data_IF_527925476567
#
_entry.id   IF_527925476567
#
_cell.length_a   1.000
_cell.length_b   1.000
_cell.length_c   1.000
_cell.angle_alpha   90.00
_cell.angle_beta   90.00
_cell.angle_gamma   90.00
#
_symmetry.space_group_name_H-M   'P 1'
#
loop_
_entity.id
_entity.type
_entity.pdbx_description
1 polymer ?
#
# COMPACT_ATOMS: atom_id res chain seq x y z
N UNK A 1 46.32 -28.05 51.17
CA UNK A 1 45.78 -27.76 49.92
C UNK A 1 44.09 -27.65 49.70
N UNK A 2 44.08 -29.07 50.18
CA UNK A 2 42.41 -29.71 50.32
C UNK A 2 41.60 -29.22 50.94
N UNK A 3 41.38 -28.55 51.59
CA UNK A 3 40.28 -27.68 52.57
C UNK A 3 39.93 -26.45 51.44
N UNK A 4 40.99 -25.72 50.90
CA UNK A 4 40.49 -24.58 49.65
C UNK A 4 39.51 -24.94 49.09
N UNK A 5 39.77 -25.91 48.22
CA UNK A 5 39.00 -26.60 47.10
C UNK A 5 37.70 -27.12 47.38
N UNK A 6 37.31 -27.06 48.41
CA UNK A 6 35.88 -27.30 49.33
C UNK A 6 34.92 -26.20 48.94
N UNK A 7 36.23 -25.02 49.00
CA UNK A 7 35.26 -23.82 49.57
C UNK A 7 34.83 -22.88 47.46
N UNK A 8 35.36 -23.49 46.98
CA UNK A 8 36.05 -23.01 45.77
C UNK A 8 34.88 -23.77 44.69
N UNK A 9 34.59 -24.70 44.56
CA UNK A 9 33.38 -25.56 44.56
C UNK A 9 32.07 -24.99 44.18
N UNK A 10 31.91 -25.25 45.27
CA UNK A 10 30.54 -24.15 45.20
C UNK A 10 30.09 -23.15 44.83
N UNK A 11 31.53 -21.98 44.99
CA UNK A 11 31.23 -20.25 44.62
C UNK A 11 31.15 -20.73 43.24
N UNK A 12 32.37 -21.46 42.30
CA UNK A 12 32.32 -21.11 41.06
C UNK A 12 30.81 -21.67 40.00
N UNK A 13 29.86 -22.70 40.92
CA UNK A 13 29.34 -23.35 40.10
C UNK A 13 28.04 -22.56 40.18
N UNK A 14 27.68 -21.39 41.49
CA UNK A 14 26.99 -20.47 41.71
C UNK A 14 26.85 -19.19 40.32
N UNK A 15 28.29 -19.32 40.50
CA UNK A 15 28.68 -18.23 39.11
C UNK A 15 28.37 -18.92 37.86
N UNK A 16 28.33 -19.86 37.62
CA UNK A 16 27.63 -20.54 36.63
C UNK A 16 26.36 -20.42 36.03
N UNK A 17 25.59 -20.73 37.12
CA UNK A 17 24.40 -20.99 37.25
C UNK A 17 23.82 -19.15 37.08
N UNK A 18 24.46 -18.48 37.60
CA UNK A 18 23.75 -17.07 37.25
C UNK A 18 24.32 -16.32 35.94
N UNK A 19 25.35 -16.93 35.23
CA UNK A 19 25.32 -16.91 33.42
C UNK A 19 24.58 -16.95 32.99
N UNK A 20 23.48 -18.53 33.08
CA UNK A 20 22.24 -18.96 32.44
C UNK A 20 21.20 -18.22 32.29
N UNK A 21 21.20 -17.61 32.93
CA UNK A 21 19.66 -16.40 33.12
C UNK A 21 19.63 -15.43 32.42
N UNK A 22 20.67 -15.38 30.76
CA UNK A 22 20.14 -14.14 30.44
C UNK A 22 19.46 -14.08 28.95
N UNK A 23 18.58 -15.55 28.53
CA UNK A 23 18.70 -15.64 27.21
C UNK A 23 16.64 -16.27 26.80
N UNK A 24 15.90 -15.28 27.74
CA UNK A 24 14.60 -15.10 27.75
C UNK A 24 14.43 -13.80 26.84
N UNK A 25 14.56 -13.54 26.05
CA UNK A 25 14.05 -12.00 24.87
C UNK A 25 13.23 -12.99 24.23
N UNK A 26 11.90 -12.93 24.95
CA UNK A 26 10.48 -13.22 24.23
C UNK A 26 10.62 -12.25 23.30
N UNK A 27 10.73 -12.04 22.26
CA UNK A 27 10.50 -11.56 20.88
C UNK A 27 9.43 -11.53 20.39
N UNK A 28 8.96 -10.24 21.01
CA UNK A 28 7.41 -10.11 21.23
C UNK A 28 7.30 -9.35 19.39
N UNK A 29 7.12 -10.40 18.19
CA UNK A 29 6.44 -10.09 17.24
C UNK A 29 5.51 -9.30 16.79
N UNK A 30 4.90 -8.15 15.93
CA UNK A 30 4.60 -6.91 15.60
C UNK A 30 3.54 -7.81 14.47
N UNK A 31 2.78 -6.84 14.09
CA UNK A 31 2.02 -7.24 12.94
C UNK A 31 1.82 -5.93 12.04
N UNK A 32 2.09 -5.88 10.83
CA UNK A 32 1.36 -4.75 10.01
C UNK A 32 0.57 -4.89 8.96
N UNK A 33 -0.70 -4.36 9.52
CA UNK A 33 -1.88 -4.25 8.73
C UNK A 33 -1.63 -3.28 7.78
N UNK A 34 -2.26 -2.93 6.80
CA UNK A 34 -2.19 -1.83 5.96
C UNK A 34 -3.36 -1.74 4.61
N UNK A 35 -3.40 -0.60 4.39
CA UNK A 35 -4.55 -0.40 3.05
C UNK A 35 -3.44 0.26 2.31
N UNK A 36 -3.26 -0.31 0.72
CA UNK A 36 -2.84 0.81 -0.33
C UNK A 36 -4.02 1.66 -0.77
N UNK A 37 -3.91 2.70 -1.61
CA UNK A 37 -4.54 3.28 -1.82
C UNK A 37 -4.36 4.46 -2.67
N UNK A 38 -4.89 5.21 -3.75
CA UNK A 38 -4.81 6.14 -4.55
C UNK A 38 -4.79 7.61 -3.52
N UNK A 39 -3.69 8.54 -3.84
CA UNK A 39 -3.33 9.52 -2.86
C UNK A 39 -4.62 10.57 -3.07
N UNK A 40 -5.27 10.92 -4.20
CA UNK A 40 -6.38 11.76 -5.07
C UNK A 40 -7.48 11.03 -4.62
N UNK A 41 -8.00 10.20 -5.11
CA UNK A 41 -9.54 9.34 -5.30
C UNK A 41 -9.65 8.46 -3.95
N UNK A 42 -8.64 8.64 -3.28
CA UNK A 42 -8.95 7.34 -1.95
C UNK A 42 -9.17 6.26 -2.41
N UNK A 43 -9.52 5.53 -3.80
CA UNK A 43 -9.47 4.14 -3.75
C UNK A 43 -8.55 3.64 -3.77
N UNK A 44 -9.09 2.01 -3.77
CA UNK A 44 -7.88 1.23 -3.37
C UNK A 44 -7.49 0.69 -4.56
N UNK A 45 -6.37 0.32 -3.99
CA UNK A 45 -5.30 0.00 -5.10
C UNK A 45 -4.73 -1.48 -5.15
N UNK A 46 -5.43 -3.01 -6.04
CA UNK A 46 -5.43 -3.99 -5.77
C UNK A 46 -4.11 -4.30 -6.13
N UNK A 47 -3.73 -5.83 -5.84
CA UNK A 47 -1.99 -6.16 -5.76
C UNK A 47 -0.97 -5.36 -6.02
N UNK A 48 -1.05 -4.37 -5.19
CA UNK A 48 0.01 -3.26 -4.84
C UNK A 48 1.28 -4.42 -4.44
N UNK A 49 2.41 -4.13 -4.72
CA UNK A 49 3.67 -4.98 -3.84
C UNK A 49 3.97 -4.13 -2.73
N UNK A 50 4.60 -5.08 -1.48
CA UNK A 50 4.85 -3.92 -0.53
C UNK A 50 5.91 -5.15 -0.13
N UNK A 51 6.66 -4.35 0.40
CA UNK A 51 8.31 -4.71 0.70
C UNK A 51 8.37 -4.23 1.51
N UNK A 52 9.00 -5.10 3.32
CA UNK A 52 9.02 -4.50 4.17
C UNK A 52 10.37 -4.96 4.66
N UNK A 53 11.60 -3.97 5.25
CA UNK A 53 12.93 -4.15 5.34
C UNK A 53 12.53 -3.50 6.85
N UNK A 54 13.45 -4.72 7.72
CA UNK A 54 13.59 -4.41 8.96
C UNK A 54 15.00 -4.96 9.32
N UNK A 55 15.59 -3.92 9.32
CA UNK A 55 17.82 -4.07 9.72
C UNK A 55 17.66 -5.39 8.40
N UNK A 56 18.05 -6.36 8.56
CA UNK A 56 18.81 -7.39 7.70
C UNK A 56 17.89 -8.52 7.16
N UNK A 57 16.40 -8.18 7.79
CA UNK A 57 15.47 -9.08 7.54
C UNK A 57 14.45 -8.34 6.09
N UNK A 58 14.15 -8.81 5.35
CA UNK A 58 13.19 -8.26 4.38
C UNK A 58 11.67 -9.56 4.11
N UNK A 59 10.62 -8.89 4.42
CA UNK A 59 9.38 -9.67 4.01
C UNK A 59 8.99 -8.99 2.60
N UNK A 60 7.72 -9.60 1.95
CA UNK A 60 7.40 -9.22 0.87
C UNK A 60 5.86 -9.67 0.89
N UNK A 61 4.85 -9.14 0.63
CA UNK A 61 3.72 -9.26 0.34
C UNK A 61 2.72 -8.55 -1.28
N UNK A 62 1.55 -9.31 -1.80
CA UNK A 62 1.03 -8.10 -2.29
C UNK A 62 -0.58 -8.27 -1.80
N UNK A 63 -0.94 -6.70 -2.13
CA UNK A 63 -2.37 -6.31 -1.56
C UNK A 63 -3.34 -6.87 -2.03
N UNK A 64 -4.32 -7.37 -1.51
CA UNK A 64 -5.63 -7.86 -2.12
C UNK A 64 -6.33 -7.43 -2.82
N UNK A 65 -7.49 -7.20 -3.41
CA UNK A 65 -8.38 -6.59 -4.22
C UNK A 65 -9.22 -6.14 -3.64
N UNK A 66 -9.37 -5.32 -2.23
CA UNK A 66 -9.10 -4.08 -1.29
C UNK A 66 -8.43 -3.36 -1.32
N UNK A 67 -7.37 -3.52 -1.62
CA UNK A 67 -5.96 -2.88 -1.30
C UNK A 67 -5.24 -3.43 -0.18
N UNK A 68 -5.73 -4.06 0.36
CA UNK A 68 -5.61 -4.69 2.03
C UNK A 68 -3.94 -5.56 2.16
N UNK A 69 -3.49 -5.65 3.00
CA UNK A 69 -2.41 -6.34 2.72
C UNK A 69 -1.75 -6.77 4.65
N UNK A 70 -1.58 -7.91 4.75
CA UNK A 70 -1.21 -8.04 6.25
C UNK A 70 0.21 -8.49 5.97
N UNK A 71 1.24 -8.32 7.06
CA UNK A 71 2.58 -9.17 7.45
C UNK A 71 2.03 -9.60 8.64
N UNK A 72 2.24 -10.68 9.54
CA UNK A 72 3.03 -11.17 10.69
C UNK A 72 4.27 -11.31 11.01
N UNK A 73 4.73 -11.66 12.44
CA UNK A 73 6.20 -12.07 12.69
C UNK A 73 7.15 -10.84 12.53
N UNK A 74 6.75 -10.16 12.47
CA UNK A 74 7.29 -8.62 12.04
C UNK A 74 8.69 -8.17 13.61
N UNK A 75 10.30 -7.95 13.18
CA UNK A 75 10.58 -7.47 14.85
C UNK A 75 9.78 -5.95 15.05
N UNK A 76 9.47 -5.82 16.23
CA UNK A 76 8.96 -4.63 16.79
C UNK A 76 10.35 -3.45 16.83
N UNK A 77 10.49 -2.70 15.37
CA UNK A 77 11.27 -1.46 15.81
C UNK A 77 10.61 -0.86 14.25
N UNK A 78 11.48 0.48 14.10
CA UNK A 78 11.03 1.39 12.45
C UNK A 78 11.84 0.27 11.47
N UNK A 79 10.59 0.10 10.88
CA UNK A 79 11.03 -0.61 9.63
C UNK A 79 10.95 -0.17 8.13
N UNK A 80 11.37 -0.07 7.12
CA UNK A 80 11.21 0.80 5.84
C UNK A 80 10.07 0.19 5.25
N UNK A 81 8.93 0.53 4.67
CA UNK A 81 8.07 0.05 3.80
C UNK A 81 8.25 0.68 2.36
N UNK A 82 8.25 -0.16 1.16
CA UNK A 82 8.80 0.40 -0.17
C UNK A 82 7.10 -0.22 -0.66
N UNK A 83 6.25 0.42 -1.26
CA UNK A 83 5.36 0.31 -1.89
C UNK A 83 5.06 0.15 -3.44
N UNK A 84 4.65 -0.15 -4.01
CA UNK A 84 4.37 -0.23 -5.36
C UNK A 84 3.25 -0.89 -6.14
N UNK A 85 3.02 -0.18 -7.60
CA UNK A 85 2.15 -0.86 -8.13
C UNK A 85 2.12 -0.10 -9.68
N UNK A 86 1.52 -0.80 -10.59
CA UNK A 86 2.01 -0.84 -12.13
C UNK A 86 0.51 0.75 -12.00
N UNK A 87 1.16 1.56 -13.06
CA UNK A 87 0.66 2.48 -13.17
C UNK A 87 1.09 3.75 -12.31
N UNK A 88 1.75 3.63 -10.95
CA UNK A 88 2.18 4.85 -9.66
C UNK A 88 3.32 4.65 -9.69
N UNK A 89 3.21 5.88 -9.18
CA UNK A 89 5.20 6.03 -8.72
C UNK A 89 5.20 5.14 -7.10
N UNK A 90 6.22 4.70 -7.19
CA UNK A 90 6.44 3.51 -6.03
C UNK A 90 7.07 5.04 -5.19
N UNK A 91 6.51 4.58 -3.56
CA UNK A 91 7.00 5.41 -2.60
C UNK A 91 7.08 4.73 -1.09
N UNK A 92 8.23 5.20 -0.16
CA UNK A 92 9.02 4.91 0.78
C UNK A 92 8.47 5.67 1.74
N UNK A 93 7.69 4.26 3.01
CA UNK A 93 7.85 4.89 4.63
C UNK A 93 8.37 4.63 5.48
N UNK A 94 8.31 5.16 6.76
CA UNK A 94 8.60 4.40 7.54
C UNK A 94 7.86 4.84 9.00
N UNK A 95 7.73 2.94 9.52
CA UNK A 95 6.91 2.78 10.34
C UNK A 95 7.18 1.92 11.49
N UNK A 96 6.99 2.27 12.89
CA UNK A 96 7.27 1.45 14.25
C UNK A 96 6.58 0.39 14.46
N UNK A 97 6.56 -0.69 14.16
CA UNK A 97 6.19 -2.05 14.34
C UNK A 97 5.82 -1.92 15.74
N UNK A 98 4.69 -2.58 16.50
CA UNK A 98 3.98 -2.58 17.53
C UNK A 98 3.10 -1.87 17.93
N UNK A 99 3.66 -0.36 18.06
CA UNK A 99 2.93 0.78 18.73
C UNK A 99 1.73 1.03 18.14
N UNK A 100 1.17 0.34 16.95
CA UNK A 100 -0.42 0.48 16.67
C UNK A 100 -0.86 -0.74 15.90
N UNK A 101 -1.95 -1.32 16.61
CA UNK A 101 -2.98 -2.73 15.77
C UNK A 101 -3.55 -1.97 14.51
N UNK A 102 -3.47 -0.81 14.19
CA UNK A 102 -4.90 -0.19 13.47
C UNK A 102 -4.26 -0.66 12.30
N UNK A 103 -4.97 -0.66 11.27
CA UNK A 103 -4.90 -0.77 9.51
C UNK A 103 -3.79 0.56 9.06
N UNK A 104 -3.00 0.87 8.37
CA UNK A 104 -2.01 2.22 8.01
C UNK A 104 -2.09 1.98 6.81
N UNK A 105 -2.23 3.60 6.47
CA UNK A 105 -3.05 3.73 5.03
C UNK A 105 -1.76 4.05 4.38
N UNK A 106 -1.47 3.57 3.32
CA UNK A 106 -0.69 3.70 2.53
C UNK A 106 -0.67 4.36 0.88
N UNK A 107 -0.62 5.67 0.80
CA UNK A 107 -1.01 6.85 -0.48
C UNK A 107 0.09 6.58 -1.76
N UNK A 108 -0.38 6.33 -2.74
CA UNK A 108 0.60 6.20 -3.70
C UNK A 108 -0.15 7.38 -4.87
N UNK A 109 0.97 7.74 -5.79
CA UNK A 109 0.85 8.84 -6.72
C UNK A 109 0.51 8.63 -7.95
N UNK A 110 -0.32 8.95 -8.88
CA UNK A 110 -0.34 8.29 -10.88
C UNK A 110 0.58 8.68 -10.74
N UNK A 111 1.39 7.89 -11.89
CA UNK A 111 2.47 7.73 -12.76
C UNK A 111 2.34 8.94 -13.92
N UNK A 112 0.88 8.82 -14.33
CA UNK A 112 0.53 9.02 -15.75
C UNK A 112 -0.11 10.14 -15.35
N UNK A 113 -0.17 11.43 -15.56
CA UNK A 113 -1.07 12.53 -15.28
C UNK A 113 -2.01 12.81 -16.44
N UNK A 114 -3.55 12.16 -16.93
CA UNK A 114 -3.67 12.28 -17.92
C UNK A 114 -4.55 14.07 -17.94
N UNK A 115 -3.79 15.06 -19.18
CA UNK A 115 -4.63 15.91 -19.37
C UNK A 115 -6.15 15.30 -19.96
N UNK A 116 -6.67 16.38 -19.49
CA UNK A 116 -8.35 16.75 -19.63
C UNK A 116 -8.54 16.55 -20.89
N UNK A 117 -9.50 15.57 -22.22
CA UNK A 117 -10.22 15.86 -23.28
C UNK A 117 -10.72 17.09 -22.96
N UNK A 118 -10.98 18.37 -23.39
CA UNK A 118 -11.75 19.03 -23.46
C UNK A 118 -12.50 18.76 -24.80
N UNK A 119 -13.95 18.41 -24.75
CA UNK A 119 -14.61 17.60 -26.02
C UNK A 119 -15.04 19.39 -26.34
N UNK A 120 -14.67 19.97 -27.37
CA UNK A 120 -15.48 21.10 -28.04
C UNK A 120 -16.10 21.07 -28.73
N UNK A 121 -17.72 20.91 -28.05
CA UNK A 121 -18.77 20.46 -29.27
C UNK A 121 -18.62 22.06 -30.12
N UNK A 122 -18.09 22.02 -31.21
CA UNK A 122 -18.12 23.34 -32.13
C UNK A 122 -19.66 22.48 -32.91
N UNK A 123 -20.44 23.93 -32.56
CA UNK A 123 -22.15 23.48 -32.62
C UNK A 123 -22.38 23.93 -34.68
N UNK A 124 -21.73 22.27 -35.13
CA UNK A 124 -21.70 21.86 -36.54
C UNK A 124 -22.77 21.29 -36.61
N UNK A 125 -24.49 21.13 -36.81
CA UNK A 125 -25.59 20.77 -37.10
C UNK A 125 -25.23 19.47 -35.97
N UNK A 126 -26.47 19.43 -35.26
CA UNK A 126 -27.44 18.23 -34.95
C UNK A 126 -27.67 17.44 -36.17
N UNK A 127 -26.95 15.88 -36.44
CA UNK A 127 -27.28 15.33 -37.57
C UNK A 127 -28.39 13.94 -36.52
N UNK A 128 -29.59 14.35 -37.56
CA UNK A 128 -30.80 13.09 -37.39
C UNK A 128 -30.72 12.34 -38.43
N UNK A 129 -31.67 11.38 -38.35
CA UNK A 129 -32.08 10.12 -39.19
C UNK A 129 -33.50 10.64 -39.28
N UNK A 130 -34.18 10.75 -40.50
CA UNK A 130 -35.53 10.36 -40.53
C UNK A 130 -36.05 9.43 -40.84
N UNK A 131 -37.59 8.79 -40.72
CA UNK A 131 -38.07 8.20 -40.17
C UNK A 131 -37.97 7.18 -41.71
N UNK A 132 -37.38 7.33 -43.20
CA UNK A 132 -37.30 7.03 -44.42
C UNK A 132 -35.21 6.37 -44.15
N UNK A 133 -34.57 6.79 -43.11
CA UNK A 133 -33.04 6.74 -42.89
C UNK A 133 -32.19 7.52 -43.50
N UNK A 134 -32.98 8.79 -43.85
CA UNK A 134 -31.98 9.90 -44.12
C UNK A 134 -31.03 10.73 -43.09
N UNK A 135 -30.02 11.00 -43.57
CA UNK A 135 -29.16 11.80 -42.58
C UNK A 135 -29.61 13.32 -43.18
N UNK A 136 -30.07 13.83 -41.80
CA UNK A 136 -30.96 15.43 -41.84
C UNK A 136 -29.93 16.30 -40.67
N UNK A 137 -29.92 17.29 -41.40
CA UNK A 137 -28.94 18.34 -40.15
C UNK A 137 -30.66 19.53 -39.70
N UNK A 138 -30.38 20.30 -38.83
CA UNK A 138 -31.54 20.60 -37.90
C UNK A 138 -31.91 22.48 -38.95
N UNK A 139 -30.30 22.58 -39.50
CA UNK A 139 -30.76 23.82 -40.89
C UNK A 139 -31.39 23.38 -41.83
N UNK A 140 -31.67 22.25 -42.64
CA UNK A 140 -32.21 21.96 -43.25
C UNK A 140 -33.58 21.91 -43.06
N UNK A 141 -34.58 21.62 -41.81
CA UNK A 141 -35.92 22.12 -41.31
C UNK A 141 -36.44 23.31 -41.79
N UNK A 142 -35.55 24.46 -41.36
CA UNK A 142 -36.13 25.95 -40.83
C UNK A 142 -35.86 26.45 -42.50
N UNK A 143 -35.53 26.04 -43.25
CA UNK A 143 -35.74 26.57 -44.83
C UNK A 143 -37.25 26.09 -45.85
N UNK A 144 -37.95 24.63 -44.74
CA UNK A 144 -39.35 24.36 -45.40
C UNK A 144 -40.30 25.28 -45.17
N UNK A 145 -40.67 25.73 -43.81
CA UNK A 145 -41.80 26.40 -43.44
C UNK A 145 -41.87 28.08 -43.89
N UNK A 146 -40.97 28.34 -44.35
CA UNK A 146 -40.90 30.15 -45.01
C UNK A 146 -41.39 29.91 -45.78
N UNK A 147 -42.17 28.80 -46.94
CA UNK A 147 -42.30 28.72 -48.54
C UNK A 147 -44.04 28.73 -47.91
N UNK A 148 -44.40 29.24 -47.54
CA UNK A 148 -46.48 28.87 -47.58
C UNK A 148 -47.02 30.03 -47.59
#
# INVERSE_FOLDING_TARGET
MKSRIKIILPLLTLIFIAYSCNSQMSSRKGILKGKVLDGESKEAIPAAKVKVSCEKITFDTIADLEGIFFISDLPKQVCKIDVSAVGYVSSSFSVEIGKDSSQIEFPLTLGIKLDSVKVDYTGSSIIYTDSLGNIKTAKDEKSKSEKK
#
